data_IF_084210872334
#
_entry.id   IF_084210872334
#
_cell.length_a   1.000
_cell.length_b   1.000
_cell.length_c   1.000
_cell.angle_alpha   90.00
_cell.angle_beta   90.00
_cell.angle_gamma   90.00
#
_symmetry.space_group_name_H-M   'P 1'
#
loop_
_entity.id
_entity.type
_entity.pdbx_description
1 polymer ?
#
# COMPACT_ATOMS: atom_id res chain seq x y z
N UNK A 1 8.43 5.68 12.31
CA UNK A 1 6.90 6.57 12.22
C UNK A 1 6.06 5.81 12.66
N UNK A 2 5.47 4.74 13.05
CA UNK A 2 4.76 4.07 14.44
C UNK A 2 5.64 3.59 15.49
N UNK A 3 6.22 4.41 16.22
CA UNK A 3 7.09 4.39 17.25
C UNK A 3 6.83 4.26 18.38
N UNK A 4 5.69 5.06 19.06
CA UNK A 4 5.07 5.53 20.10
C UNK A 4 5.24 6.46 20.75
N UNK A 5 6.67 7.54 19.92
CA UNK A 5 7.27 8.69 20.45
C UNK A 5 5.98 9.86 20.20
N UNK A 6 5.55 9.67 18.86
CA UNK A 6 4.54 11.03 18.17
C UNK A 6 3.26 10.58 18.57
N UNK A 7 2.01 11.66 19.14
CA UNK A 7 1.07 11.77 18.40
C UNK A 7 0.79 11.56 17.19
N UNK A 8 -0.50 10.76 17.15
CA UNK A 8 -1.05 10.31 15.38
C UNK A 8 -1.32 11.97 14.46
N UNK A 9 -2.06 12.54 15.30
CA UNK A 9 -2.25 14.11 15.14
C UNK A 9 -1.36 14.82 14.65
N UNK A 10 0.27 14.51 15.08
CA UNK A 10 1.37 15.39 14.99
C UNK A 10 2.10 14.82 13.70
N UNK A 11 1.13 13.69 13.29
CA UNK A 11 2.62 12.93 12.14
C UNK A 11 2.15 13.67 11.26
N UNK A 12 3.46 13.80 10.28
CA UNK A 12 3.12 14.78 8.68
C UNK A 12 2.47 14.07 7.68
N UNK A 13 2.33 12.94 7.87
CA UNK A 13 1.53 12.32 6.93
C UNK A 13 -0.15 12.07 6.45
N UNK A 14 -0.30 13.08 8.24
CA UNK A 14 -2.02 12.40 8.48
C UNK A 14 -2.14 14.69 8.98
N UNK A 15 -1.53 15.05 8.42
CA UNK A 15 -1.44 16.89 9.34
C UNK A 15 -2.99 17.48 8.79
N UNK A 16 -3.14 16.91 7.15
CA UNK A 16 -4.22 17.86 6.47
C UNK A 16 -5.72 16.83 7.19
N UNK A 17 -5.31 16.08 8.01
CA UNK A 17 -6.75 15.35 8.11
C UNK A 17 -7.11 16.36 9.58
N UNK A 18 -8.28 17.00 9.37
CA UNK A 18 -9.31 17.55 10.48
C UNK A 18 -9.75 16.69 11.35
N UNK A 19 -10.29 15.44 11.03
CA UNK A 19 -11.23 14.55 11.70
C UNK A 19 -10.43 13.87 11.39
N UNK A 20 -9.63 13.30 12.60
CA UNK A 20 -9.25 11.98 12.90
C UNK A 20 -10.30 10.48 13.25
N UNK A 21 -10.44 9.44 12.75
CA UNK A 21 -11.15 8.12 13.07
C UNK A 21 -11.08 8.56 14.53
N UNK A 22 -11.97 8.02 15.44
CA UNK A 22 -12.60 7.45 17.04
C UNK A 22 -11.17 6.25 17.74
N UNK A 23 -10.90 6.30 16.80
CA UNK A 23 -9.46 4.98 17.50
C UNK A 23 -8.06 5.71 17.33
N UNK A 24 -7.75 6.62 16.75
CA UNK A 24 -6.33 7.22 16.21
C UNK A 24 -6.80 8.35 17.64
N UNK A 25 -6.42 7.78 18.46
CA UNK A 25 -6.26 8.34 20.17
C UNK A 25 -4.68 7.92 20.61
N UNK A 26 -3.45 8.90 20.98
CA UNK A 26 -2.36 8.69 21.34
C UNK A 26 -1.20 8.47 20.27
N UNK A 27 -0.20 8.21 20.72
CA UNK A 27 0.87 7.87 20.17
C UNK A 27 1.38 5.79 19.52
N UNK A 28 0.94 5.82 18.35
CA UNK A 28 0.78 4.57 17.98
C UNK A 28 2.34 3.91 17.68
N UNK A 29 2.36 3.05 18.18
CA UNK A 29 3.46 1.86 18.11
C UNK A 29 3.60 0.57 17.16
N UNK A 30 4.07 0.17 16.81
CA UNK A 30 4.34 -0.98 15.94
C UNK A 30 4.13 -2.66 17.17
N UNK A 31 3.29 -3.11 16.74
CA UNK A 31 2.98 -4.30 17.23
C UNK A 31 4.27 -5.29 17.30
N UNK A 32 4.91 -5.73 17.79
CA UNK A 32 6.28 -6.53 17.85
C UNK A 32 5.93 -8.42 18.91
N UNK A 33 6.23 -9.07 17.98
CA UNK A 33 6.02 -10.19 18.58
C UNK A 33 7.35 -10.43 20.66
N UNK A 34 6.77 -11.30 21.28
CA UNK A 34 6.88 -10.87 22.93
C UNK A 34 8.41 -12.38 22.72
N UNK A 35 8.42 -12.95 22.18
CA UNK A 35 9.11 -14.18 21.90
C UNK A 35 10.17 -13.88 20.93
N UNK A 36 11.38 -13.99 21.19
CA UNK A 36 12.59 -13.38 20.44
C UNK A 36 13.02 -14.10 19.54
N UNK A 37 12.56 -15.35 19.08
CA UNK A 37 12.34 -16.62 17.91
C UNK A 37 11.73 -16.10 17.66
N UNK A 38 10.56 -15.69 17.58
CA UNK A 38 9.76 -15.25 16.14
C UNK A 38 10.41 -14.63 15.46
N UNK A 39 10.44 -14.74 13.65
CA UNK A 39 11.02 -13.36 13.30
C UNK A 39 10.17 -12.00 13.05
N UNK A 40 10.79 -10.81 13.27
CA UNK A 40 10.34 -10.15 12.55
C UNK A 40 9.75 -9.76 11.30
N UNK A 41 10.05 -10.35 10.64
CA UNK A 41 9.43 -10.15 8.97
C UNK A 41 8.97 -11.36 8.21
N UNK A 42 8.14 -11.76 7.52
CA UNK A 42 7.52 -12.99 7.28
C UNK A 42 7.05 -12.59 5.67
N UNK A 43 7.50 -13.92 4.57
CA UNK A 43 6.27 -13.15 3.43
C UNK A 43 5.84 -14.73 3.23
N UNK A 44 4.42 -14.62 2.70
CA UNK A 44 3.40 -15.64 2.40
C UNK A 44 4.43 -16.59 1.68
N UNK A 45 4.30 -17.49 2.69
CA UNK A 45 4.13 -18.84 1.94
C UNK A 45 3.14 -20.33 2.00
N UNK A 46 3.00 -21.31 1.40
CA UNK A 46 1.98 -22.63 1.30
C UNK A 46 1.90 -22.83 2.98
N UNK A 47 3.12 -22.74 3.96
CA UNK A 47 2.83 -22.50 5.50
C UNK A 47 2.21 -21.62 6.33
N UNK A 48 2.62 -20.69 5.88
CA UNK A 48 2.37 -18.95 6.11
C UNK A 48 1.32 -18.19 5.26
N UNK A 49 0.35 -18.08 5.48
CA UNK A 49 -0.94 -17.52 4.43
C UNK A 49 -1.39 -16.30 5.47
N UNK A 50 -2.02 -15.54 4.66
CA UNK A 50 -2.94 -14.28 5.60
C UNK A 50 -3.37 -14.86 6.88
N UNK A 51 -4.37 -15.65 6.37
CA UNK A 51 -5.39 -15.93 7.40
C UNK A 51 -4.41 -16.88 8.81
N UNK A 52 -3.61 -17.17 8.28
CA UNK A 52 -2.41 -17.72 9.74
C UNK A 52 -1.85 -16.67 10.58
N UNK A 53 -1.93 -15.34 9.53
CA UNK A 53 -0.98 -13.98 10.20
C UNK A 53 -2.15 -13.65 11.22
N UNK A 54 -3.04 -13.45 10.62
CA UNK A 54 -4.52 -12.87 11.43
C UNK A 54 -5.12 -13.61 12.15
N UNK A 55 -4.68 -14.81 12.39
CA UNK A 55 -5.36 -16.04 13.50
C UNK A 55 -4.28 -16.56 14.80
N UNK A 56 -2.88 -15.68 15.06
CA UNK A 56 -1.76 -16.02 15.46
C UNK A 56 -1.88 -14.36 16.58
N UNK A 57 -1.70 -15.30 17.62
CA UNK A 57 -1.42 -14.20 18.99
C UNK A 57 -0.58 -13.34 18.67
N UNK A 58 -0.54 -12.18 19.37
CA UNK A 58 -0.20 -10.86 19.04
C UNK A 58 1.75 -11.07 19.71
N UNK A 59 1.66 -12.08 20.26
CA UNK A 59 3.10 -11.99 20.75
C UNK A 59 4.08 -13.28 19.97
N UNK A 60 3.35 -13.81 19.60
CA UNK A 60 4.17 -15.18 18.27
C UNK A 60 3.40 -14.09 16.78
N UNK A 61 2.83 -13.34 16.70
CA UNK A 61 3.01 -12.70 15.38
C UNK A 61 3.92 -11.98 14.84
N UNK A 62 4.83 -12.66 13.75
CA UNK A 62 6.07 -11.57 13.00
C UNK A 62 5.19 -9.90 12.82
N UNK A 63 5.87 -9.15 13.31
CA UNK A 63 5.62 -7.61 13.44
C UNK A 63 5.44 -7.42 11.82
N UNK A 64 5.95 -7.75 10.61
CA UNK A 64 5.98 -7.18 9.16
C UNK A 64 5.61 -8.58 8.62
N UNK A 65 4.20 -8.35 7.69
CA UNK A 65 3.88 -9.94 6.92
C UNK A 65 3.84 -9.29 5.08
N UNK A 66 4.38 -10.14 4.02
CA UNK A 66 4.30 -9.62 3.14
C UNK A 66 3.61 -11.10 2.59
N UNK A 67 2.08 -10.03 2.33
CA UNK A 67 1.07 -11.33 1.38
C UNK A 67 1.75 -11.48 0.20
N UNK A 68 0.96 -12.64 -0.53
CA UNK A 68 1.35 -13.03 -1.53
C UNK A 68 0.61 -11.65 -2.99
N UNK A 69 1.05 -11.99 -3.72
CA UNK A 69 0.83 -11.06 -5.17
C UNK A 69 -0.35 -10.97 -5.60
N UNK A 70 -1.30 -11.80 -5.20
CA UNK A 70 -2.88 -11.54 -5.70
C UNK A 70 -3.72 -10.66 -4.10
N UNK A 71 -3.19 -10.62 -2.76
CA UNK A 71 -3.61 -10.09 -1.91
C UNK A 71 -4.24 -8.56 -2.37
N UNK A 72 -3.27 -8.04 -2.43
CA UNK A 72 -3.36 -6.50 -2.75
C UNK A 72 -2.13 -5.99 -2.02
N UNK A 73 -2.06 -5.57 -1.01
CA UNK A 73 -1.26 -4.35 -0.48
C UNK A 73 0.20 -5.39 -0.79
N UNK A 74 1.29 -4.53 -0.32
CA UNK A 74 2.53 -4.98 -0.37
C UNK A 74 3.33 -5.59 1.32
N UNK A 75 2.51 -5.04 2.35
CA UNK A 75 2.97 -5.11 3.89
C UNK A 75 1.79 -5.08 4.83
N UNK A 76 1.54 -5.54 5.77
CA UNK A 76 0.58 -5.95 6.57
C UNK A 76 1.09 -6.05 8.25
N UNK A 77 0.89 -5.05 9.18
CA UNK A 77 1.36 -4.92 10.37
C UNK A 77 -0.10 -4.47 11.53
N UNK A 78 0.70 -4.62 12.69
CA UNK A 78 -0.39 -4.01 13.43
C UNK A 78 0.19 -3.05 14.09
N UNK A 79 -0.38 -1.89 14.58
CA UNK A 79 -0.56 -0.66 15.11
C UNK A 79 -1.13 -0.95 16.55
N UNK A 80 -0.32 -0.52 17.78
CA UNK A 80 -1.10 -0.64 19.14
C UNK A 80 -1.38 1.31 19.03
N UNK A 81 -2.45 1.51 19.61
CA UNK A 81 -3.08 2.79 20.31
C UNK A 81 -3.32 2.64 21.51
N UNK A 82 -3.53 3.42 22.40
CA UNK A 82 -3.77 3.56 23.97
C UNK A 82 -5.34 2.14 24.16
N UNK A 83 -6.00 2.11 23.18
CA UNK A 83 -7.89 1.41 23.61
C UNK A 83 -7.56 0.36 22.71
N UNK A 84 -6.56 0.42 21.68
CA UNK A 84 -7.15 -0.82 20.73
C UNK A 84 -5.87 -1.27 19.57
N UNK A 85 -5.89 -2.15 18.95
CA UNK A 85 -4.66 -2.74 18.07
C UNK A 85 -5.34 -2.51 16.76
N UNK A 86 -4.67 -2.26 15.87
CA UNK A 86 -5.36 -2.33 14.20
C UNK A 86 -4.23 -2.39 13.13
N UNK A 87 -5.17 -3.28 12.37
CA UNK A 87 -3.71 -2.92 11.10
C UNK A 87 -3.64 -1.66 10.33
N UNK A 88 -2.70 -2.20 9.37
CA UNK A 88 -1.70 -1.44 8.95
C UNK A 88 -1.44 -2.20 7.61
N UNK A 89 -2.32 -1.25 6.22
CA UNK A 89 -1.98 -2.14 4.78
C UNK A 89 -1.05 -1.01 4.60
N UNK A 90 -0.42 -1.21 3.32
CA UNK A 90 0.88 -0.47 2.85
C UNK A 90 0.57 -1.28 1.35
N UNK A 91 0.44 -0.17 0.46
CA UNK A 91 0.67 -0.08 -0.99
C UNK A 91 1.96 0.58 -1.24
N UNK A 92 3.57 0.06 -1.77
CA UNK A 92 4.27 0.54 -2.04
C UNK A 92 4.23 0.69 -3.59
N UNK A 93 4.60 2.27 -4.08
CA UNK A 93 4.39 2.52 -5.74
C UNK A 93 5.70 3.22 -6.09
N UNK A 94 6.72 2.40 -5.99
CA UNK A 94 8.31 2.96 -6.54
C UNK A 94 8.23 2.80 -7.91
N UNK A 95 7.38 3.74 -8.60
CA UNK A 95 7.33 3.94 -10.09
C UNK A 95 7.72 5.45 -10.44
N UNK A 96 8.07 5.76 -11.86
CA UNK A 96 8.10 6.97 -12.44
C UNK A 96 7.21 7.81 -11.98
N UNK A 97 6.07 7.56 -12.33
CA UNK A 97 4.69 7.62 -12.13
C UNK A 97 3.59 6.47 -11.63
N UNK A 98 2.63 7.20 -10.67
CA UNK A 98 1.03 6.70 -10.24
C UNK A 98 0.50 7.00 -11.35
N UNK A 99 -0.51 6.09 -12.42
CA UNK A 99 -1.28 6.36 -13.50
C UNK A 99 -2.54 6.74 -12.75
N UNK A 100 -2.84 6.21 -11.85
CA UNK A 100 -4.14 6.00 -11.02
C UNK A 100 -4.17 6.15 -9.61
N UNK A 101 -4.17 7.16 -8.52
CA UNK A 101 -3.99 7.06 -7.61
C UNK A 101 -5.39 5.86 -6.68
N UNK A 102 -6.44 5.76 -7.56
CA UNK A 102 -7.63 5.31 -7.05
C UNK A 102 -7.30 3.83 -7.20
N UNK A 103 -6.39 3.20 -8.04
CA UNK A 103 -6.18 1.77 -8.18
C UNK A 103 -4.80 1.52 -7.14
N UNK A 104 -4.28 2.17 -6.51
CA UNK A 104 -3.16 2.07 -5.32
C UNK A 104 -3.82 2.30 -4.32
N UNK A 105 -4.97 3.14 -4.12
CA UNK A 105 -5.96 2.93 -3.06
C UNK A 105 -6.77 1.67 -2.96
N UNK A 106 -6.91 1.18 -3.86
CA UNK A 106 -8.23 -0.12 -3.74
C UNK A 106 -7.33 -1.26 -3.24
N UNK A 107 -6.19 -1.26 -3.57
CA UNK A 107 -5.35 -2.59 -2.91
C UNK A 107 -4.85 -2.23 -1.43
N UNK A 108 -4.93 -1.52 -0.61
CA UNK A 108 -5.55 -1.12 0.63
C UNK A 108 -6.34 -1.49 1.27
N UNK A 109 -7.56 -0.91 0.52
CA UNK A 109 -8.83 -1.39 1.25
C UNK A 109 -9.24 -2.51 1.25
N UNK A 110 -9.09 -3.31 2.73
CA UNK A 110 -9.63 -5.08 2.73
C UNK A 110 -10.75 -5.51 2.46
N UNK A 111 -11.59 -4.30 1.90
CA UNK A 111 -12.98 -5.20 0.68
C UNK A 111 -12.10 -5.55 -0.99
N UNK A 112 -11.29 -5.05 -1.04
CA UNK A 112 -10.69 -5.45 -2.62
C UNK A 112 -9.61 -6.44 -2.27
N UNK A 113 -9.37 -6.91 -0.95
CA UNK A 113 -8.37 -8.09 -1.24
C UNK A 113 -8.91 -9.29 -2.25
N UNK A 114 -7.62 -9.99 -3.03
CA UNK A 114 -8.05 -10.73 -3.71
C UNK A 114 -8.71 -10.41 -5.06
N UNK A 115 -9.43 -8.95 -5.08
CA UNK A 115 -9.96 -9.07 -5.99
C UNK A 115 -10.05 -8.89 -7.36
N UNK A 116 -9.68 -9.28 -8.79
CA UNK A 116 -9.30 -9.21 -9.87
C UNK A 116 -10.16 -7.72 -10.30
N UNK A 117 -9.59 -6.86 -11.72
CA UNK A 117 -10.03 -5.74 -12.61
C UNK A 117 -11.56 -5.62 -12.16
N UNK A 118 -12.34 -7.50 -12.14
CA UNK A 118 -13.71 -6.99 -12.51
C UNK A 118 -14.63 -7.19 -11.41
N UNK A 119 -13.71 -7.49 -9.86
CA UNK A 119 -14.13 -7.20 -8.61
C UNK A 119 -14.81 -8.44 -8.21
N UNK A 120 -14.00 -9.77 -8.77
CA UNK A 120 -14.06 -11.11 -8.50
C UNK A 120 -12.87 -11.82 -7.64
N UNK A 121 -13.34 -12.29 -6.37
CA UNK A 121 -12.28 -13.21 -5.93
C UNK A 121 -11.68 -14.10 -6.35
N UNK A 122 -10.37 -14.19 -6.14
CA UNK A 122 -9.43 -15.14 -6.91
C UNK A 122 -9.55 -16.38 -5.66
N UNK A 123 -9.52 -17.29 -6.58
CA UNK A 123 -9.56 -18.84 -5.77
C UNK A 123 -10.53 -18.47 -4.32
N UNK A 124 -12.16 -17.67 -4.71
CA UNK A 124 -13.44 -17.09 -3.86
C UNK A 124 -13.21 -18.71 -2.65
N UNK A 125 -13.63 -19.22 -2.71
CA UNK A 125 -13.94 -20.51 -1.83
C UNK A 125 -12.97 -20.44 -0.26
N UNK A 126 -11.67 -20.29 -1.29
CA UNK A 126 -10.34 -20.22 -0.32
C UNK A 126 -10.41 -18.83 0.93
N UNK A 127 -11.04 -17.82 -0.28
CA UNK A 127 -9.83 -16.43 -0.13
C UNK A 127 -11.22 -15.52 0.68
N UNK A 128 -12.30 -15.47 0.19
CA UNK A 128 -13.57 -15.40 0.38
C UNK A 128 -13.71 -15.28 2.50
N UNK A 129 -13.99 -16.35 3.11
CA UNK A 129 -13.36 -16.18 4.71
C UNK A 129 -12.13 -15.74 4.95
N UNK A 130 -11.20 -15.25 4.60
CA UNK A 130 -10.50 -14.82 4.63
C UNK A 130 -10.36 -13.08 4.71
N UNK A 131 -11.07 -13.07 3.45
CA UNK A 131 -11.14 -11.34 3.54
C UNK A 131 -12.46 -10.92 3.94
N UNK A 132 -13.47 -11.64 4.60
CA UNK A 132 -14.42 -11.28 5.98
C UNK A 132 -14.12 -11.38 7.09
N UNK A 133 -12.87 -12.22 7.52
CA UNK A 133 -11.81 -11.93 8.96
C UNK A 133 -11.40 -10.70 9.05
N UNK A 134 -10.96 -10.52 7.59
CA UNK A 134 -9.90 -9.47 7.88
C UNK A 134 -10.68 -7.91 8.02
N UNK A 135 -11.86 -7.92 7.78
CA UNK A 135 -13.11 -7.01 7.39
C UNK A 135 -13.46 -6.87 8.71
N UNK A 136 -13.71 -8.57 9.66
CA UNK A 136 -13.94 -8.30 10.76
C UNK A 136 -12.89 -7.25 11.93
N UNK A 137 -11.38 -7.85 11.93
CA UNK A 137 -10.56 -7.66 12.47
C UNK A 137 -10.64 -5.77 12.32
N UNK A 138 -10.67 -4.96 10.91
CA UNK A 138 -10.91 -3.93 10.78
C UNK A 138 -11.93 -2.94 11.50
N UNK A 139 -13.21 -3.45 11.77
CA UNK A 139 -14.40 -3.19 12.47
C UNK A 139 -13.95 -1.93 13.70
N UNK A 140 -13.09 -2.15 14.33
CA UNK A 140 -12.39 -1.55 15.69
C UNK A 140 -11.44 -0.25 14.91
N UNK A 141 -11.10 -0.49 13.49
CA UNK A 141 -10.45 0.59 13.10
C UNK A 141 -9.26 0.21 11.91
N UNK A 142 -8.86 0.97 10.95
CA UNK A 142 -7.71 0.25 10.21
C UNK A 142 -6.68 1.44 9.15
N UNK A 143 -5.42 1.38 9.40
CA UNK A 143 -4.66 2.16 8.52
C UNK A 143 -4.36 1.82 7.26
N UNK A 144 -4.50 2.88 6.16
CA UNK A 144 -3.86 2.15 5.10
C UNK A 144 -3.25 3.52 4.53
N UNK A 145 -1.73 3.49 4.09
CA UNK A 145 -0.45 3.89 3.89
C UNK A 145 -0.49 3.56 2.21
N UNK A 146 0.02 4.85 1.90
CA UNK A 146 0.36 4.73 0.27
C UNK A 146 1.48 5.30 -0.01
N UNK A 147 2.82 4.04 0.02
CA UNK A 147 4.44 5.14 -0.35
C UNK A 147 4.13 5.16 -2.00
N UNK A 148 3.92 6.31 -2.41
CA UNK A 148 4.42 7.05 -3.62
C UNK A 148 5.83 7.51 -4.02
N UNK A 149 6.54 7.43 -3.43
CA UNK A 149 7.65 8.26 -3.13
C UNK A 149 8.65 6.92 -3.86
N UNK A 150 9.36 7.06 -4.92
CA UNK A 150 9.68 8.54 -5.37
C UNK A 150 9.06 9.23 -6.63
N UNK A 151 7.58 8.19 -7.02
CA UNK A 151 7.28 8.66 -8.13
C UNK A 151 6.64 10.40 -8.24
N UNK A 152 6.27 10.70 -9.26
CA UNK A 152 5.69 11.84 -9.35
C UNK A 152 4.17 11.61 -9.01
N UNK A 153 3.84 11.83 -8.13
CA UNK A 153 2.17 11.90 -7.90
C UNK A 153 1.59 12.90 -8.78
N UNK A 154 0.84 12.69 -9.82
CA UNK A 154 0.12 13.56 -10.39
C UNK A 154 -0.97 13.31 -10.33
N UNK A 155 -1.71 14.51 -9.67
CA UNK A 155 -3.33 14.59 -9.21
C UNK A 155 -4.09 15.67 -10.03
N UNK A 156 -4.68 14.90 -10.69
CA UNK A 156 -6.00 15.95 -11.05
C UNK A 156 -7.07 15.31 -10.41
N UNK A 157 -7.01 16.68 -9.17
CA UNK A 157 -7.84 16.46 -8.11
C UNK A 157 -8.32 15.18 -7.47
N UNK A 158 -8.36 15.27 -5.84
CA UNK A 158 -8.57 14.81 -4.60
C UNK A 158 -10.61 14.31 -5.08
N UNK A 159 -10.37 13.89 -6.32
CA UNK A 159 -12.41 13.45 -6.22
C UNK A 159 -12.12 12.20 -5.43
N UNK A 160 -12.43 12.57 -3.99
CA UNK A 160 -13.53 11.93 -3.13
C UNK A 160 -14.87 11.29 -4.19
N UNK A 161 -15.73 10.30 -4.28
CA UNK A 161 -16.63 10.36 -4.60
C UNK A 161 -16.06 9.69 -6.41
N UNK A 162 -15.36 8.74 -7.03
CA UNK A 162 -16.20 8.15 -7.74
C UNK A 162 -15.44 6.63 -8.28
N UNK A 163 -15.52 5.63 -6.82
CA UNK A 163 -15.36 4.22 -7.49
C UNK A 163 -16.47 3.55 -7.98
N UNK A 164 -16.61 2.75 -9.39
CA UNK A 164 -17.40 2.44 -10.23
C UNK A 164 -17.95 0.87 -9.43
N UNK A 165 -17.59 1.03 -7.88
CA UNK A 165 -18.33 0.14 -7.28
C UNK A 165 -18.26 1.27 -5.77
N UNK A 166 -20.04 1.23 -5.88
CA UNK A 166 -20.73 1.98 -4.94
C UNK A 166 -20.19 2.15 -3.69
N UNK A 167 -19.39 2.33 -3.17
CA UNK A 167 -18.57 2.40 -1.93
C UNK A 167 -19.52 3.64 -0.89
N UNK A 168 -20.14 4.53 -1.90
CA UNK A 168 -21.11 5.21 -1.16
C UNK A 168 -21.64 5.28 -0.22
N UNK A 169 -22.21 3.70 -0.08
CA UNK A 169 -23.09 3.33 0.94
C UNK A 169 -23.06 2.63 2.03
N UNK A 170 -21.69 2.33 2.51
CA UNK A 170 -21.18 1.76 3.25
C UNK A 170 -19.55 2.45 4.50
N UNK A 171 -20.00 3.60 4.50
CA UNK A 171 -19.09 4.50 5.54
C UNK A 171 -19.20 4.11 6.65
N UNK A 172 -19.16 3.03 7.21
CA UNK A 172 -19.01 2.31 8.56
C UNK A 172 -17.56 2.35 8.54
N UNK A 173 -16.66 2.12 7.96
CA UNK A 173 -15.47 1.79 8.07
C UNK A 173 -14.52 2.90 8.90
N UNK A 174 -13.94 3.07 9.98
CA UNK A 174 -12.62 4.03 10.34
C UNK A 174 -11.50 3.38 9.70
N UNK A 175 -11.19 3.69 8.84
CA UNK A 175 -10.28 3.59 7.88
C UNK A 175 -9.42 4.89 8.12
N UNK A 176 -8.24 5.36 8.54
CA UNK A 176 -6.80 6.42 8.34
C UNK A 176 -6.54 6.21 7.12
N UNK A 177 -6.45 7.09 6.38
CA UNK A 177 -5.11 6.67 4.78
C UNK A 177 -4.30 7.98 5.03
N UNK A 178 -3.44 7.49 4.50
CA UNK A 178 -1.83 8.62 4.94
C UNK A 178 -1.75 7.90 3.70
N UNK A 179 -0.63 9.03 2.53
CA UNK A 179 -0.09 9.07 1.62
C UNK A 179 1.12 9.78 1.77
N UNK A 180 2.36 8.97 1.64
CA UNK A 180 3.92 9.17 1.37
C UNK A 180 4.22 9.92 -0.29
N UNK A 181 4.72 10.88 -0.66
CA UNK A 181 5.02 11.35 -1.50
C UNK A 181 6.57 12.47 -1.44
N UNK A 182 6.15 12.71 -3.01
CA UNK A 182 7.59 13.78 -3.00
C UNK A 182 7.02 15.04 -2.04
N UNK A 183 6.38 15.30 -1.48
CA UNK A 183 6.01 16.85 -1.08
C UNK A 183 6.26 16.12 0.61
N UNK A 184 5.70 15.11 1.46
CA UNK A 184 6.37 14.92 3.09
C UNK A 184 7.07 14.04 2.91
N UNK A 185 7.79 12.91 1.93
CA UNK A 185 8.87 11.68 2.09
C UNK A 185 9.64 12.22 3.18
N UNK A 186 10.38 13.08 3.04
CA UNK A 186 11.48 13.65 3.77
C UNK A 186 11.62 13.82 5.60
N UNK A 187 10.10 13.56 5.75
CA UNK A 187 9.41 13.85 7.36
C UNK A 187 9.24 11.87 7.68
N UNK A 188 9.25 11.47 6.92
CA UNK A 188 9.06 9.71 7.08
C UNK A 188 10.69 8.97 7.08
N UNK A 189 11.55 9.22 5.84
CA UNK A 189 12.77 8.39 5.21
C UNK A 189 13.99 9.49 5.62
N UNK A 190 14.90 8.79 6.18
CA UNK A 190 16.12 9.30 6.23
C UNK A 190 17.07 9.55 5.48
N UNK A 191 17.82 10.54 5.41
CA UNK A 191 18.75 10.75 3.93
C UNK A 191 19.37 10.06 3.17
N UNK A 192 19.82 9.02 3.92
CA UNK A 192 20.56 7.80 2.82
C UNK A 192 19.42 6.91 2.23
N UNK A 193 18.17 6.78 3.41
CA UNK A 193 16.94 6.24 2.17
C UNK A 193 16.56 6.87 1.13
N UNK A 194 15.80 8.20 1.26
CA UNK A 194 15.81 8.74 -0.01
C UNK A 194 16.82 9.16 -0.75
N UNK A 195 18.50 8.92 -1.07
CA UNK A 195 19.05 9.06 -1.95
C UNK A 195 18.83 7.31 -2.49
N UNK A 196 18.83 6.51 -1.73
CA UNK A 196 18.54 5.00 -2.22
C UNK A 196 17.22 5.57 -3.25
N UNK A 197 15.96 5.09 -2.85
CA UNK A 197 15.06 5.94 -3.21
C UNK A 197 15.02 6.85 -4.71
N UNK A 198 15.86 8.17 -4.70
CA UNK A 198 15.80 8.41 -5.85
C UNK A 198 16.95 7.98 -6.69
N UNK A 199 17.62 7.21 -6.58
CA UNK A 199 18.47 6.32 -7.22
C UNK A 199 18.36 5.53 -7.97
N UNK A 200 17.00 4.80 -7.47
CA UNK A 200 16.35 3.88 -7.82
C UNK A 200 15.23 4.70 -8.72
N UNK A 201 14.40 5.62 -8.17
CA UNK A 201 14.16 6.42 -9.77
C UNK A 201 14.92 6.62 -11.36
N UNK A 202 15.75 7.41 -10.74
CA UNK A 202 16.38 7.78 -12.17
C UNK A 202 17.33 6.24 -12.80
N UNK A 203 17.15 5.10 -12.31
CA UNK A 203 17.53 4.02 -12.66
C UNK A 203 16.80 3.79 -13.95
N UNK A 204 15.75 3.69 -12.81
CA UNK A 204 14.11 3.28 -13.92
C UNK A 204 13.86 4.38 -14.63
N UNK A 205 13.80 5.77 -14.67
CA UNK A 205 14.04 6.70 -15.77
C UNK A 205 14.92 6.07 -16.58
N UNK A 206 16.08 6.21 -16.80
CA UNK A 206 16.76 5.65 -17.57
C UNK A 206 16.43 4.79 -18.40
N UNK A 207 16.29 3.72 -17.71
CA UNK A 207 15.48 2.27 -18.51
C UNK A 207 14.39 2.65 -19.20
N UNK A 208 13.59 2.95 -18.88
CA UNK A 208 12.50 3.75 -19.95
C UNK A 208 12.62 4.59 -20.44
N UNK A 209 13.43 5.60 -20.63
CA UNK A 209 13.92 6.38 -21.97
C UNK A 209 14.65 5.85 -23.08
N UNK A 210 15.28 4.59 -22.81
CA UNK A 210 16.33 3.37 -23.73
C UNK A 210 15.36 2.86 -24.07
N UNK A 211 14.14 2.03 -23.94
CA UNK A 211 13.13 1.75 -24.75
C UNK A 211 12.21 2.37 -25.20
N UNK A 212 11.76 3.40 -24.94
CA UNK A 212 11.21 4.63 -25.59
C UNK A 212 12.28 4.80 -27.59
N UNK A 213 13.43 5.11 -26.77
CA UNK A 213 14.62 5.06 -27.87
C UNK A 213 14.14 4.42 -29.17
N UNK A 214 14.72 3.13 -28.52
CA UNK A 214 14.29 1.92 -29.42
C UNK A 214 13.39 1.58 -30.00
N UNK A 215 12.40 2.17 -29.94
CA UNK A 215 10.89 1.90 -29.94
C UNK A 215 10.69 2.62 -31.34
N UNK A 216 10.75 3.99 -30.84
CA UNK A 216 11.18 4.99 -31.90
C UNK A 216 12.02 4.42 -33.27
N UNK A 217 13.20 4.09 -32.68
CA UNK A 217 13.98 3.62 -33.68
C UNK A 217 13.84 2.52 -34.72
N UNK A 218 12.63 1.47 -34.28
CA UNK A 218 12.31 0.42 -34.93
C UNK A 218 11.35 1.24 -35.79
N UNK A 219 10.28 2.10 -35.35
CA UNK A 219 9.25 2.70 -35.87
C UNK A 219 9.38 3.38 -36.99
N UNK A 220 10.66 4.23 -37.34
CA UNK A 220 11.02 5.36 -38.00
C UNK A 220 11.82 3.82 -39.07
N UNK A 221 12.24 2.93 -38.80
CA UNK A 221 12.96 1.84 -39.96
C UNK A 221 11.72 0.88 -40.34
N UNK A 222 11.12 1.18 -39.53
CA UNK A 222 9.47 0.40 -40.27
C UNK A 222 9.01 1.02 -41.43
N UNK A 223 8.78 2.46 -41.00
CA UNK A 223 8.68 3.14 -42.34
C UNK A 223 8.95 3.24 -43.77
N UNK A 224 10.14 2.97 -43.64
CA UNK A 224 11.50 2.81 -45.04
C UNK A 224 11.58 1.73 -45.72
N UNK A 225 10.89 0.77 -45.01
CA UNK A 225 10.90 -0.56 -46.10
C UNK A 225 9.75 -0.80 -46.92
N UNK A 226 8.15 0.03 -47.41
CA UNK A 226 7.43 0.27 -47.40
C UNK A 226 7.34 0.93 -48.52
N UNK A 227 8.76 2.01 -49.29
CA UNK A 227 8.89 2.62 -49.92
C UNK A 227 9.68 2.66 -51.52
N UNK A 228 9.65 0.81 -51.43
CA UNK A 228 10.54 0.38 -52.59
C UNK A 228 9.82 -0.87 -53.03
N UNK A 229 8.44 -0.72 -53.61
CA UNK A 229 8.18 -1.51 -54.65
C UNK A 229 7.17 -0.22 -55.81
N UNK A 230 8.08 -0.24 -56.69
CA UNK A 230 7.13 0.30 -58.09
C UNK A 230 7.53 -0.73 -58.88
#
# INVERSE_FOLDING_TARGET
MFDGQKNIRDMPIFSEIVDLPKFCKGSPKVVKPSDVNVPQVVNATTGYTLDKYFNVSPDLRPAFYFPDDHCGPDIIFFVEFEEVTVPVFIQVKLRYSVKTIAGALSSIDPRMFYRDKNGEIFQKETNKPIVDKVIQQCEKGSIALLVAYPADVRQESFVTNNYPYGLRGRLNQQQLIGIIDHKNASTVFQGDHLLFLDTLKNTIKKEVKKVKEKVEEIGENSGLRKKRKH
#
